data_IF_485365952389
#
_entry.id   IF_485365952389
#
_cell.length_a   1.000
_cell.length_b   1.000
_cell.length_c   1.000
_cell.angle_alpha   90.00
_cell.angle_beta   90.00
_cell.angle_gamma   90.00
#
_symmetry.space_group_name_H-M   'P 1'
#
loop_
_entity.id
_entity.type
_entity.pdbx_description
1 polymer ?
2 non-polymer ?
3 non-polymer ?
4 non-polymer ?
5 non-polymer ?
6 non-polymer ?
7 water ?
#
# COMPACT_ATOMS: atom_id res chain seq x y z
N UNK A 10 -16.29 -24.37 7.91
CA UNK A 10 -16.72 -23.85 6.62
C UNK A 10 -16.06 -22.52 6.26
N UNK A 11 -14.94 -22.60 5.55
CA UNK A 11 -14.21 -21.39 5.20
C UNK A 11 -14.87 -20.69 4.00
N UNK A 12 -14.56 -19.42 3.85
CA UNK A 12 -15.21 -18.59 2.85
C UNK A 12 -14.47 -18.64 1.51
N UNK A 13 -15.22 -18.47 0.43
CA UNK A 13 -14.68 -18.40 -0.92
C UNK A 13 -15.26 -17.19 -1.64
N UNK A 14 -14.53 -16.71 -2.65
CA UNK A 14 -15.06 -15.66 -3.50
C UNK A 14 -16.27 -16.19 -4.26
N UNK A 15 -17.40 -15.47 -4.17
CA UNK A 15 -18.61 -15.92 -4.83
C UNK A 15 -18.48 -15.84 -6.35
N UNK A 16 -18.04 -14.69 -6.85
CA UNK A 16 -17.88 -14.49 -8.28
C UNK A 16 -16.52 -15.01 -8.75
N UNK A 17 -16.36 -15.11 -10.07
CA UNK A 17 -15.08 -15.52 -10.65
C UNK A 17 -14.10 -14.35 -10.68
N UNK A 18 -14.58 -13.15 -11.00
CA UNK A 18 -13.75 -11.96 -10.96
C UNK A 18 -13.48 -11.47 -9.54
N UNK A 19 -14.07 -12.11 -8.53
CA UNK A 19 -13.95 -11.60 -7.18
C UNK A 19 -12.52 -11.56 -6.67
N UNK A 20 -11.73 -12.58 -7.03
CA UNK A 20 -10.35 -12.65 -6.54
C UNK A 20 -9.50 -11.52 -7.10
N UNK A 21 -9.48 -11.36 -8.42
CA UNK A 21 -8.57 -10.41 -9.04
C UNK A 21 -8.94 -8.98 -8.68
N UNK A 22 -10.24 -8.69 -8.57
CA UNK A 22 -10.65 -7.35 -8.15
C UNK A 22 -10.34 -7.10 -6.68
N UNK A 23 -10.40 -8.15 -5.85
CA UNK A 23 -10.00 -8.00 -4.45
C UNK A 23 -8.51 -7.70 -4.35
N UNK A 24 -7.68 -8.47 -5.06
CA UNK A 24 -6.24 -8.24 -5.02
C UNK A 24 -5.89 -6.88 -5.61
N UNK A 25 -6.62 -6.47 -6.65
CA UNK A 25 -6.40 -5.14 -7.22
C UNK A 25 -6.93 -4.06 -6.30
N UNK A 26 -8.11 -4.27 -5.71
CA UNK A 26 -8.64 -3.33 -4.74
C UNK A 26 -7.78 -3.21 -3.50
N UNK A 27 -6.87 -4.16 -3.26
CA UNK A 27 -5.97 -4.12 -2.13
C UNK A 27 -4.62 -3.48 -2.45
N UNK A 28 -4.15 -3.60 -3.69
CA UNK A 28 -2.86 -3.04 -4.05
C UNK A 28 -2.95 -1.56 -4.41
N UNK A 29 -4.06 -1.14 -5.00
CA UNK A 29 -4.23 0.24 -5.44
C UNK A 29 -4.91 1.02 -4.32
N UNK A 30 -4.19 1.97 -3.73
CA UNK A 30 -4.73 2.77 -2.64
C UNK A 30 -3.90 3.98 -2.31
N UNK A 31 -3.69 4.23 -1.01
CA UNK A 31 -2.94 5.41 -0.59
C UNK A 31 -1.47 5.33 -1.00
N UNK A 32 -0.92 4.11 -1.04
CA UNK A 32 0.49 3.97 -1.36
C UNK A 32 0.84 4.44 -2.75
N UNK A 33 -0.13 4.43 -3.67
CA UNK A 33 0.14 4.80 -5.05
C UNK A 33 0.16 6.32 -5.24
N UNK A 34 -0.70 7.05 -4.53
CA UNK A 34 -0.79 8.48 -4.70
C UNK A 34 -0.06 9.19 -3.57
N UNK A 35 -0.47 8.91 -2.33
CA UNK A 35 0.10 9.64 -1.19
C UNK A 35 1.54 9.21 -0.94
N UNK A 36 1.77 7.91 -0.76
CA UNK A 36 3.09 7.45 -0.32
C UNK A 36 4.11 7.51 -1.46
N UNK A 37 3.73 7.02 -2.65
CA UNK A 37 4.64 7.08 -3.78
C UNK A 37 5.07 8.51 -4.09
N UNK A 38 4.22 9.50 -3.82
CA UNK A 38 4.58 10.88 -4.13
C UNK A 38 5.69 11.38 -3.21
N UNK A 39 5.52 11.23 -1.90
CA UNK A 39 6.46 11.84 -0.97
C UNK A 39 7.75 11.03 -0.79
N UNK A 40 7.72 9.72 -1.07
CA UNK A 40 8.96 8.94 -1.02
C UNK A 40 9.80 9.20 -2.27
N UNK A 41 9.17 9.20 -3.45
CA UNK A 41 9.89 9.55 -4.67
C UNK A 41 10.42 10.97 -4.61
N UNK A 42 9.66 11.88 -3.99
CA UNK A 42 10.08 13.27 -3.95
C UNK A 42 11.31 13.49 -3.09
N UNK A 43 11.39 12.82 -1.94
CA UNK A 43 12.53 12.99 -1.06
C UNK A 43 13.68 12.06 -1.38
N UNK A 44 13.50 11.11 -2.29
CA UNK A 44 14.56 10.20 -2.70
C UNK A 44 15.17 10.55 -4.05
N UNK A 45 14.79 11.68 -4.63
CA UNK A 45 15.47 12.24 -5.78
C UNK A 45 14.69 12.17 -7.09
N UNK A 46 13.75 11.25 -7.22
CA UNK A 46 12.93 11.18 -8.41
C UNK A 46 13.19 10.00 -9.32
N UNK A 47 13.96 10.22 -10.40
CA UNK A 47 14.02 9.24 -11.48
C UNK A 47 14.90 8.04 -11.13
N UNK A 48 16.03 8.26 -10.47
CA UNK A 48 16.89 7.14 -10.10
C UNK A 48 16.20 6.23 -9.09
N UNK A 49 15.52 6.82 -8.10
CA UNK A 49 14.70 6.01 -7.20
C UNK A 49 13.59 5.31 -7.97
N UNK A 50 13.03 5.97 -8.99
CA UNK A 50 11.93 5.39 -9.74
C UNK A 50 12.37 4.17 -10.52
N UNK A 51 13.56 4.22 -11.13
CA UNK A 51 14.05 3.08 -11.89
C UNK A 51 14.33 1.89 -10.98
N UNK A 52 15.01 2.13 -9.86
CA UNK A 52 15.21 1.07 -8.87
C UNK A 52 13.87 0.50 -8.42
N UNK A 53 12.89 1.38 -8.18
CA UNK A 53 11.56 0.95 -7.79
C UNK A 53 10.92 0.07 -8.86
N UNK A 54 10.95 0.54 -10.12
CA UNK A 54 10.40 -0.25 -11.21
C UNK A 54 11.10 -1.59 -11.35
N UNK A 55 12.43 -1.59 -11.25
CA UNK A 55 13.17 -2.83 -11.31
C UNK A 55 12.81 -3.79 -10.19
N UNK A 56 12.62 -3.27 -8.98
CA UNK A 56 12.22 -4.11 -7.87
C UNK A 56 10.81 -4.66 -8.06
N UNK A 57 9.92 -3.88 -8.67
CA UNK A 57 8.57 -4.36 -8.97
C UNK A 57 8.64 -5.55 -9.90
N UNK A 58 9.46 -5.45 -10.94
CA UNK A 58 9.53 -6.50 -11.95
C UNK A 58 10.16 -7.76 -11.41
N UNK A 59 11.37 -7.66 -10.86
CA UNK A 59 12.16 -8.86 -10.59
C UNK A 59 11.96 -9.39 -9.17
N UNK A 60 11.39 -8.60 -8.26
CA UNK A 60 11.12 -9.05 -6.90
C UNK A 60 9.62 -9.09 -6.60
N UNK A 61 8.91 -8.02 -6.95
CA UNK A 61 7.50 -7.89 -6.64
C UNK A 61 6.61 -8.94 -7.27
N UNK A 62 6.59 -9.01 -8.60
CA UNK A 62 5.75 -9.98 -9.30
C UNK A 62 6.01 -11.42 -8.83
N UNK A 63 7.26 -11.90 -8.73
CA UNK A 63 7.46 -13.28 -8.27
C UNK A 63 6.94 -13.53 -6.86
N UNK A 64 7.15 -12.59 -5.94
CA UNK A 64 6.72 -12.80 -4.56
C UNK A 64 5.19 -12.65 -4.45
N UNK A 65 4.59 -11.82 -5.32
CA UNK A 65 3.13 -11.76 -5.36
C UNK A 65 2.56 -13.11 -5.78
N UNK A 66 3.08 -13.66 -6.87
CA UNK A 66 2.68 -15.01 -7.30
C UNK A 66 2.99 -16.04 -6.22
N UNK A 67 4.05 -15.82 -5.44
CA UNK A 67 4.36 -16.70 -4.33
C UNK A 67 3.26 -16.65 -3.26
N UNK A 68 2.80 -15.44 -2.93
CA UNK A 68 1.74 -15.29 -1.95
C UNK A 68 0.45 -15.93 -2.45
N UNK A 69 0.08 -15.66 -3.70
CA UNK A 69 -1.10 -16.29 -4.29
C UNK A 69 -1.00 -17.81 -4.20
N UNK A 70 0.14 -18.36 -4.61
CA UNK A 70 0.32 -19.81 -4.61
C UNK A 70 0.21 -20.39 -3.21
N UNK A 71 0.85 -19.75 -2.24
CA UNK A 71 0.84 -20.26 -0.86
C UNK A 71 -0.57 -20.24 -0.30
N UNK A 72 -1.30 -19.15 -0.52
CA UNK A 72 -2.62 -19.01 0.07
C UNK A 72 -3.63 -19.99 -0.50
N UNK A 73 -3.69 -20.09 -1.84
CA UNK A 73 -4.66 -20.97 -2.47
C UNK A 73 -4.39 -22.43 -2.14
N UNK A 74 -3.11 -22.82 -2.08
CA UNK A 74 -2.78 -24.22 -1.79
C UNK A 74 -3.17 -24.59 -0.38
N UNK A 75 -2.99 -23.68 0.58
CA UNK A 75 -3.21 -24.01 1.98
C UNK A 75 -4.65 -23.75 2.43
N UNK A 76 -5.36 -22.84 1.77
CA UNK A 76 -6.71 -22.46 2.16
C UNK A 76 -6.76 -22.05 3.63
N UNK A 77 -5.83 -21.17 4.02
CA UNK A 77 -5.68 -20.81 5.41
C UNK A 77 -5.10 -19.39 5.50
N UNK A 78 -4.98 -18.90 6.73
CA UNK A 78 -4.57 -17.52 6.96
C UNK A 78 -3.09 -17.34 6.65
N UNK A 79 -2.60 -16.13 6.93
CA UNK A 79 -1.19 -15.83 6.72
C UNK A 79 -0.31 -16.76 7.53
N UNK A 80 -0.67 -16.99 8.80
CA UNK A 80 0.13 -17.88 9.64
C UNK A 80 -0.23 -19.34 9.39
N UNK A 81 -1.53 -19.64 9.32
CA UNK A 81 -1.94 -21.03 9.18
C UNK A 81 -1.44 -21.69 7.90
N UNK A 82 -1.24 -20.91 6.84
CA UNK A 82 -0.74 -21.47 5.60
C UNK A 82 0.63 -22.10 5.78
N UNK A 83 1.47 -21.55 6.66
CA UNK A 83 2.79 -22.12 6.86
C UNK A 83 2.73 -23.31 7.82
N UNK A 84 1.92 -23.22 8.86
CA UNK A 84 1.67 -24.38 9.71
C UNK A 84 1.16 -25.55 8.88
N UNK A 85 0.20 -25.28 8.00
CA UNK A 85 -0.42 -26.34 7.21
C UNK A 85 0.57 -26.93 6.21
N UNK A 86 1.31 -26.08 5.51
CA UNK A 86 2.16 -26.57 4.43
C UNK A 86 3.52 -27.07 4.93
N UNK A 87 4.01 -26.53 6.04
CA UNK A 87 5.30 -26.93 6.61
C UNK A 87 5.15 -27.02 8.12
N UNK A 88 4.56 -28.10 8.62
CA UNK A 88 4.35 -28.21 10.07
C UNK A 88 5.66 -28.36 10.83
N UNK A 89 5.76 -27.64 11.95
CA UNK A 89 6.93 -27.67 12.80
C UNK A 89 8.11 -26.87 12.31
N UNK A 90 8.05 -26.33 11.09
CA UNK A 90 9.14 -25.59 10.46
C UNK A 90 9.01 -24.10 10.75
N UNK A 91 10.14 -23.36 10.74
CA UNK A 91 10.10 -21.97 11.19
C UNK A 91 9.62 -20.97 10.14
N UNK A 92 9.02 -21.42 9.04
CA UNK A 92 8.59 -20.49 8.01
C UNK A 92 7.42 -19.62 8.46
N UNK A 93 6.71 -20.01 9.51
CA UNK A 93 5.52 -19.27 9.92
C UNK A 93 5.84 -17.95 10.60
N UNK A 94 7.13 -17.62 10.77
CA UNK A 94 7.46 -16.31 11.34
C UNK A 94 7.10 -15.21 10.34
N UNK A 95 7.07 -15.53 9.04
CA UNK A 95 6.65 -14.56 8.05
C UNK A 95 5.17 -14.21 8.23
N UNK A 96 4.32 -15.22 8.46
CA UNK A 96 2.94 -14.94 8.79
C UNK A 96 2.80 -14.17 10.09
N UNK A 97 3.59 -14.55 11.10
CA UNK A 97 3.59 -13.81 12.36
C UNK A 97 4.04 -12.38 12.15
N UNK A 98 5.17 -12.20 11.45
CA UNK A 98 5.59 -10.85 11.07
C UNK A 98 4.52 -10.15 10.25
N UNK A 99 3.87 -10.89 9.34
CA UNK A 99 2.83 -10.31 8.54
C UNK A 99 1.64 -9.84 9.36
N UNK A 100 1.25 -10.63 10.36
CA UNK A 100 0.15 -10.22 11.24
C UNK A 100 0.52 -8.94 11.98
N UNK A 101 1.72 -8.89 12.55
CA UNK A 101 2.18 -7.68 13.23
C UNK A 101 2.30 -6.50 12.28
N UNK A 102 2.62 -6.77 11.01
CA UNK A 102 2.70 -5.71 10.02
C UNK A 102 1.31 -5.12 9.72
N UNK A 103 0.25 -5.92 9.90
CA UNK A 103 -1.08 -5.40 9.69
C UNK A 103 -1.51 -4.44 10.80
N UNK A 104 -1.26 -4.83 12.06
CA UNK A 104 -1.52 -3.94 13.19
C UNK A 104 -0.83 -2.60 13.00
N UNK A 105 0.43 -2.62 12.53
CA UNK A 105 1.21 -1.39 12.46
C UNK A 105 0.83 -0.53 11.27
N UNK A 106 0.72 -1.14 10.08
CA UNK A 106 0.43 -0.37 8.88
C UNK A 106 -0.97 0.24 8.96
N UNK A 107 -1.97 -0.57 9.29
CA UNK A 107 -3.34 -0.06 9.38
C UNK A 107 -3.48 1.00 10.46
N UNK A 108 -2.62 0.98 11.47
CA UNK A 108 -2.69 1.99 12.52
C UNK A 108 -2.48 3.39 11.95
N UNK A 109 -1.41 3.59 11.19
CA UNK A 109 -1.19 4.89 10.56
C UNK A 109 -1.85 5.02 9.21
N UNK A 110 -2.15 3.90 8.53
CA UNK A 110 -2.88 3.98 7.26
C UNK A 110 -4.25 4.60 7.47
N UNK A 111 -4.89 4.32 8.61
CA UNK A 111 -6.15 4.95 8.95
C UNK A 111 -6.03 6.42 9.32
N UNK A 112 -4.85 6.84 9.76
CA UNK A 112 -4.63 8.27 10.03
C UNK A 112 -4.62 9.06 8.73
N UNK A 113 -3.87 8.58 7.74
CA UNK A 113 -3.82 9.26 6.45
C UNK A 113 -5.17 9.15 5.76
N UNK A 114 -5.86 8.02 5.91
CA UNK A 114 -7.18 7.87 5.33
C UNK A 114 -8.18 8.82 5.97
N UNK A 115 -7.99 9.13 7.25
CA UNK A 115 -8.84 10.12 7.90
C UNK A 115 -8.66 11.52 7.32
N UNK A 116 -7.43 11.84 6.90
CA UNK A 116 -7.19 13.12 6.23
C UNK A 116 -8.01 13.24 4.95
N UNK A 117 -8.13 12.12 4.21
CA UNK A 117 -8.96 12.12 3.01
C UNK A 117 -10.39 12.49 3.34
N UNK A 118 -10.92 11.92 4.43
CA UNK A 118 -12.30 12.19 4.83
C UNK A 118 -12.46 13.65 5.21
N UNK A 119 -11.51 14.20 5.98
CA UNK A 119 -11.60 15.60 6.39
C UNK A 119 -11.64 16.53 5.19
N UNK A 120 -10.77 16.28 4.20
CA UNK A 120 -10.78 17.11 3.00
C UNK A 120 -12.05 16.90 2.19
N UNK A 121 -12.55 15.66 2.14
CA UNK A 121 -13.82 15.40 1.49
C UNK A 121 -14.95 16.20 2.15
N UNK A 122 -14.96 16.23 3.48
CA UNK A 122 -15.98 16.99 4.20
C UNK A 122 -15.88 18.47 3.89
N UNK A 123 -14.66 19.00 3.80
CA UNK A 123 -14.49 20.43 3.55
C UNK A 123 -14.84 20.82 2.13
N UNK A 124 -14.81 19.87 1.18
CA UNK A 124 -15.29 20.15 -0.16
C UNK A 124 -16.80 19.98 -0.29
N UNK A 125 -17.42 19.20 0.61
CA UNK A 125 -18.87 19.10 0.62
C UNK A 125 -19.50 20.31 1.29
N UNK A 126 -18.89 20.79 2.37
CA UNK A 126 -19.37 21.98 3.08
C UNK A 126 -18.86 23.28 2.45
N UNK A 127 -18.31 23.21 1.23
CA UNK A 127 -17.92 24.39 0.48
C UNK A 127 -16.79 25.18 1.10
N UNK A 128 -15.94 24.54 1.90
CA UNK A 128 -14.93 25.30 2.62
C UNK A 128 -13.69 25.53 1.79
N UNK A 129 -13.12 24.45 1.24
CA UNK A 129 -11.86 24.58 0.52
C UNK A 129 -12.10 24.92 -0.94
N UNK A 130 -13.20 25.60 -1.23
CA UNK A 130 -13.45 26.03 -2.61
C UNK A 130 -12.47 27.12 -3.02
N UNK A 131 -12.28 28.12 -2.17
CA UNK A 131 -11.24 29.12 -2.35
C UNK A 131 -10.10 28.85 -1.39
N UNK A 132 -8.95 29.44 -1.67
CA UNK A 132 -7.79 29.25 -0.81
C UNK A 132 -8.06 29.89 0.55
N UNK A 133 -7.77 29.20 1.65
CA UNK A 133 -7.91 29.83 2.97
C UNK A 133 -6.82 30.88 3.20
N UNK A 134 -7.13 31.84 4.08
CA UNK A 134 -6.24 32.97 4.29
C UNK A 134 -4.83 32.54 4.70
N UNK A 135 -4.70 31.38 5.36
CA UNK A 135 -3.40 30.85 5.73
C UNK A 135 -2.77 30.02 4.63
N UNK A 136 -3.41 29.92 3.47
CA UNK A 136 -2.90 29.10 2.39
C UNK A 136 -3.29 27.64 2.57
N UNK A 137 -3.05 26.86 1.51
CA UNK A 137 -3.37 25.44 1.57
C UNK A 137 -2.35 24.68 2.40
N UNK A 138 -1.13 25.20 2.53
CA UNK A 138 -0.16 24.58 3.41
C UNK A 138 -0.51 24.78 4.87
N UNK A 139 -0.82 26.02 5.26
CA UNK A 139 -1.14 26.30 6.63
C UNK A 139 -2.46 25.71 7.08
N UNK A 140 -3.43 25.60 6.17
CA UNK A 140 -4.66 24.90 6.47
C UNK A 140 -4.38 23.45 6.83
N UNK A 141 -3.51 22.79 6.06
CA UNK A 141 -3.18 21.39 6.33
C UNK A 141 -2.41 21.23 7.63
N UNK A 142 -1.42 22.09 7.87
CA UNK A 142 -0.63 21.96 9.09
C UNK A 142 -1.48 22.16 10.33
N UNK A 143 -2.41 23.13 10.29
CA UNK A 143 -3.26 23.35 11.44
C UNK A 143 -4.21 22.20 11.71
N UNK A 144 -4.67 21.51 10.66
CA UNK A 144 -5.58 20.39 10.84
C UNK A 144 -4.86 19.19 11.46
N UNK A 145 -3.69 18.82 10.93
CA UNK A 145 -3.01 17.64 11.44
C UNK A 145 -2.42 17.89 12.82
N UNK A 146 -2.01 19.12 13.11
CA UNK A 146 -1.47 19.42 14.43
C UNK A 146 -2.56 19.41 15.50
N UNK A 147 -3.82 19.64 15.09
CA UNK A 147 -4.94 19.58 16.02
C UNK A 147 -4.97 18.21 16.70
N UNK A 148 -5.05 18.16 18.03
CA UNK A 148 -4.98 16.85 18.70
C UNK A 148 -6.16 15.93 18.43
N UNK A 149 -7.38 16.45 18.42
CA UNK A 149 -8.58 15.61 18.40
C UNK A 149 -9.29 15.55 17.06
N UNK A 150 -9.18 16.59 16.22
CA UNK A 150 -9.89 16.59 14.95
C UNK A 150 -9.48 15.44 14.03
N UNK A 151 -8.19 15.13 13.84
CA UNK A 151 -7.86 13.96 13.00
C UNK A 151 -8.31 12.65 13.59
N UNK A 152 -8.39 12.55 14.93
CA UNK A 152 -8.85 11.31 15.55
C UNK A 152 -10.29 11.01 15.16
N UNK A 153 -11.13 12.05 15.10
CA UNK A 153 -12.54 11.85 14.76
C UNK A 153 -12.68 11.22 13.38
N UNK A 154 -11.93 11.73 12.41
CA UNK A 154 -12.03 11.21 11.05
C UNK A 154 -11.28 9.89 10.90
N UNK A 155 -10.27 9.65 11.72
CA UNK A 155 -9.59 8.36 11.71
C UNK A 155 -10.52 7.26 12.23
N UNK A 156 -11.19 7.52 13.36
CA UNK A 156 -12.14 6.55 13.88
C UNK A 156 -13.30 6.35 12.92
N UNK A 157 -13.70 7.40 12.22
CA UNK A 157 -14.79 7.30 11.26
C UNK A 157 -14.43 6.35 10.12
N UNK A 158 -13.20 6.45 9.62
CA UNK A 158 -12.75 5.57 8.54
C UNK A 158 -12.62 4.14 9.04
N UNK A 159 -12.18 3.95 10.29
CA UNK A 159 -11.99 2.62 10.82
C UNK A 159 -13.33 1.90 11.02
N UNK A 160 -14.37 2.65 11.40
CA UNK A 160 -15.70 2.05 11.51
C UNK A 160 -16.16 1.53 10.16
N UNK A 161 -15.88 2.28 9.09
CA UNK A 161 -16.22 1.81 7.75
C UNK A 161 -15.43 0.56 7.39
N UNK A 162 -14.17 0.48 7.82
CA UNK A 162 -13.35 -0.69 7.52
C UNK A 162 -13.78 -1.89 8.34
N UNK A 163 -13.97 -1.69 9.65
CA UNK A 163 -14.45 -2.77 10.52
C UNK A 163 -15.77 -3.33 9.99
N UNK A 164 -16.69 -2.43 9.62
CA UNK A 164 -18.01 -2.84 9.15
C UNK A 164 -17.90 -3.80 7.98
N UNK A 165 -17.07 -3.47 7.00
CA UNK A 165 -16.96 -4.28 5.80
C UNK A 165 -16.26 -5.60 6.10
N UNK A 166 -15.24 -5.57 6.96
CA UNK A 166 -14.53 -6.80 7.32
C UNK A 166 -15.43 -7.70 8.16
N UNK A 167 -16.29 -7.12 9.01
CA UNK A 167 -17.20 -7.92 9.82
C UNK A 167 -18.29 -8.56 8.96
N UNK A 168 -18.67 -7.91 7.86
CA UNK A 168 -19.75 -8.43 7.03
C UNK A 168 -19.36 -9.74 6.37
N UNK A 169 -18.11 -9.85 5.91
CA UNK A 169 -17.60 -11.09 5.37
C UNK A 169 -17.02 -10.92 3.97
N UNK A 170 -16.38 -11.99 3.52
CA UNK A 170 -15.75 -12.00 2.21
C UNK A 170 -16.80 -11.86 1.11
N UNK A 171 -17.85 -12.68 1.18
CA UNK A 171 -18.86 -12.70 0.13
C UNK A 171 -19.66 -11.41 0.10
N UNK A 172 -20.18 -10.99 1.24
CA UNK A 172 -21.09 -9.86 1.30
C UNK A 172 -20.40 -8.53 1.58
N UNK A 173 -19.11 -8.54 1.90
CA UNK A 173 -18.43 -7.30 2.24
C UNK A 173 -17.24 -6.98 1.35
N UNK A 174 -16.15 -7.73 1.49
CA UNK A 174 -14.92 -7.43 0.76
C UNK A 174 -15.17 -7.52 -0.75
N UNK A 175 -15.93 -8.52 -1.18
CA UNK A 175 -16.09 -8.79 -2.60
C UNK A 175 -17.13 -7.90 -3.26
N UNK A 176 -18.03 -7.29 -2.48
CA UNK A 176 -19.06 -6.43 -3.03
C UNK A 176 -18.58 -5.01 -3.27
N UNK A 177 -17.27 -4.81 -3.42
CA UNK A 177 -16.73 -3.50 -3.72
C UNK A 177 -17.19 -3.04 -5.11
N UNK A 178 -17.47 -1.75 -5.23
CA UNK A 178 -17.94 -1.18 -6.47
C UNK A 178 -16.89 -1.31 -7.57
N UNK A 179 -17.20 -2.11 -8.61
CA UNK A 179 -16.26 -2.34 -9.69
C UNK A 179 -16.00 -1.10 -10.53
N UNK A 180 -16.74 -0.01 -10.30
CA UNK A 180 -16.58 1.20 -11.10
C UNK A 180 -15.66 2.22 -10.45
N UNK A 181 -15.46 2.19 -9.14
CA UNK A 181 -14.72 3.24 -8.46
C UNK A 181 -13.24 3.19 -8.80
N UNK A 182 -12.68 1.98 -8.97
CA UNK A 182 -11.26 1.89 -9.30
C UNK A 182 -10.98 2.38 -10.72
N UNK A 183 -11.73 1.98 -11.75
CA UNK A 183 -11.49 2.58 -13.08
C UNK A 183 -11.82 4.06 -13.14
N UNK A 184 -12.73 4.55 -12.28
CA UNK A 184 -13.02 5.98 -12.23
C UNK A 184 -11.89 6.75 -11.58
N UNK A 185 -11.27 6.19 -10.54
CA UNK A 185 -10.07 6.81 -9.98
C UNK A 185 -8.96 6.88 -11.02
N UNK A 186 -8.86 5.86 -11.88
CA UNK A 186 -7.83 5.89 -12.90
C UNK A 186 -8.07 6.93 -13.98
N UNK A 187 -9.33 7.10 -14.38
CA UNK A 187 -9.65 8.11 -15.39
C UNK A 187 -9.38 9.51 -14.86
N UNK A 188 -9.70 9.74 -13.58
CA UNK A 188 -9.49 11.07 -13.00
C UNK A 188 -8.00 11.38 -12.84
N UNK A 189 -7.19 10.36 -12.54
CA UNK A 189 -5.76 10.58 -12.41
C UNK A 189 -5.13 10.89 -13.77
N UNK A 190 -5.63 10.26 -14.83
CA UNK A 190 -5.12 10.57 -16.17
C UNK A 190 -5.54 11.97 -16.59
N UNK A 191 -6.80 12.34 -16.33
CA UNK A 191 -7.25 13.69 -16.64
C UNK A 191 -6.47 14.73 -15.85
N UNK A 192 -6.18 14.45 -14.58
CA UNK A 192 -5.45 15.41 -13.75
C UNK A 192 -3.96 15.43 -14.07
N UNK A 193 -3.38 14.29 -14.46
CA UNK A 193 -2.00 14.29 -14.93
C UNK A 193 -1.86 15.11 -16.21
N UNK A 194 -2.87 15.05 -17.07
CA UNK A 194 -2.87 15.86 -18.29
C UNK A 194 -2.94 17.34 -17.95
N UNK A 195 -3.73 17.70 -16.94
CA UNK A 195 -3.91 19.11 -16.62
C UNK A 195 -2.63 19.73 -16.05
N UNK A 196 -1.97 19.03 -15.12
CA UNK A 196 -0.77 19.58 -14.50
C UNK A 196 0.39 19.67 -15.48
N UNK A 197 0.36 18.92 -16.58
CA UNK A 197 1.37 19.07 -17.62
C UNK A 197 1.28 20.43 -18.30
N UNK A 198 0.15 21.12 -18.19
CA UNK A 198 -0.09 22.39 -18.86
C UNK A 198 0.05 23.58 -17.92
N UNK A 199 0.64 23.40 -16.74
CA UNK A 199 0.68 24.45 -15.73
C UNK A 199 2.00 25.21 -15.69
N UNK A 200 3.04 24.72 -16.37
CA UNK A 200 4.29 25.46 -16.52
C UNK A 200 5.50 24.79 -15.91
N UNK A 201 5.34 23.76 -15.08
CA UNK A 201 6.48 23.11 -14.46
C UNK A 201 6.72 21.72 -14.98
N UNK A 202 6.23 21.43 -16.19
CA UNK A 202 6.31 20.07 -16.71
C UNK A 202 7.74 19.70 -17.09
N UNK A 203 8.44 20.60 -17.79
CA UNK A 203 9.81 20.30 -18.21
C UNK A 203 10.70 19.97 -17.03
N UNK A 204 10.55 20.70 -15.93
CA UNK A 204 11.31 20.39 -14.73
C UNK A 204 10.69 19.23 -13.94
N UNK A 205 9.37 19.11 -13.95
CA UNK A 205 8.73 18.01 -13.27
C UNK A 205 8.96 16.68 -13.95
N UNK A 206 8.93 16.67 -15.28
CA UNK A 206 9.19 15.42 -16.01
C UNK A 206 10.66 15.03 -15.97
N UNK A 207 11.57 16.01 -15.97
CA UNK A 207 12.99 15.69 -15.83
C UNK A 207 13.29 15.15 -14.45
N UNK A 208 12.71 15.75 -13.41
CA UNK A 208 12.83 15.20 -12.06
C UNK A 208 12.33 13.77 -12.01
N UNK A 209 11.24 13.48 -12.73
CA UNK A 209 10.59 12.18 -12.61
C UNK A 209 11.24 11.13 -13.50
N UNK A 210 11.77 11.52 -14.66
CA UNK A 210 12.23 10.54 -15.65
C UNK A 210 13.67 10.71 -16.12
N UNK A 211 14.36 11.80 -15.78
CA UNK A 211 15.76 11.95 -16.14
C UNK A 211 16.62 11.58 -14.94
N UNK A 212 17.30 10.43 -14.94
CA UNK A 212 17.93 9.95 -13.71
C UNK A 212 19.20 10.72 -13.34
N UNK A 213 19.34 10.98 -12.04
CA UNK A 213 20.57 11.49 -11.45
C UNK A 213 21.16 10.33 -10.64
N UNK A 214 22.22 9.73 -11.17
CA UNK A 214 22.78 8.53 -10.57
C UNK A 214 23.56 8.82 -9.30
N UNK A 215 23.86 10.08 -9.02
CA UNK A 215 24.52 10.42 -7.77
C UNK A 215 23.68 10.02 -6.56
N UNK A 216 22.35 9.97 -6.72
CA UNK A 216 21.50 9.51 -5.65
C UNK A 216 21.75 8.03 -5.34
N UNK A 217 22.00 7.23 -6.37
CA UNK A 217 22.09 5.77 -6.22
C UNK A 217 23.36 5.32 -5.54
N UNK A 218 24.22 6.24 -5.11
CA UNK A 218 25.37 5.91 -4.29
C UNK A 218 25.05 6.01 -2.80
N UNK A 219 23.77 5.93 -2.46
CA UNK A 219 23.27 6.00 -1.08
C UNK A 219 22.48 4.73 -0.80
N UNK A 220 22.83 3.97 0.24
CA UNK A 220 22.06 2.73 0.51
C UNK A 220 20.61 2.98 0.86
N UNK A 221 20.26 4.17 1.36
CA UNK A 221 18.90 4.43 1.80
C UNK A 221 17.90 4.48 0.67
N UNK A 222 18.34 4.89 -0.52
CA UNK A 222 17.42 5.00 -1.66
C UNK A 222 16.95 3.62 -2.08
N UNK A 223 17.84 2.63 -2.09
CA UNK A 223 17.44 1.27 -2.39
C UNK A 223 16.47 0.74 -1.34
N UNK A 224 16.74 1.04 -0.07
CA UNK A 224 15.84 0.61 1.01
C UNK A 224 14.47 1.27 0.88
N UNK A 225 14.45 2.55 0.53
CA UNK A 225 13.17 3.22 0.28
C UNK A 225 12.49 2.67 -0.96
N UNK A 226 13.27 2.22 -1.95
CA UNK A 226 12.69 1.68 -3.17
C UNK A 226 12.08 0.30 -2.94
N UNK A 227 12.78 -0.55 -2.17
CA UNK A 227 12.22 -1.87 -1.91
C UNK A 227 11.04 -1.78 -0.96
N UNK A 228 11.03 -0.79 -0.07
CA UNK A 228 9.91 -0.64 0.86
C UNK A 228 8.66 -0.16 0.13
N UNK A 229 8.80 0.87 -0.71
CA UNK A 229 7.66 1.35 -1.50
C UNK A 229 7.16 0.25 -2.42
N UNK A 230 8.06 -0.59 -2.94
CA UNK A 230 7.66 -1.69 -3.80
C UNK A 230 6.80 -2.71 -3.04
N UNK A 231 7.29 -3.16 -1.88
CA UNK A 231 6.52 -4.09 -1.07
C UNK A 231 5.23 -3.46 -0.58
N UNK A 232 5.30 -2.19 -0.16
CA UNK A 232 4.12 -1.51 0.37
C UNK A 232 3.01 -1.41 -0.67
N UNK A 233 3.34 -0.91 -1.86
CA UNK A 233 2.33 -0.64 -2.87
C UNK A 233 1.72 -1.91 -3.47
N UNK A 234 2.41 -3.04 -3.40
CA UNK A 234 1.87 -4.31 -3.90
C UNK A 234 1.13 -5.09 -2.83
N UNK A 235 0.91 -4.51 -1.65
CA UNK A 235 0.31 -5.21 -0.52
C UNK A 235 1.05 -6.50 -0.23
N UNK A 236 2.38 -6.42 -0.25
CA UNK A 236 3.24 -7.59 -0.33
C UNK A 236 4.04 -7.77 0.96
N UNK A 237 4.34 -9.03 1.26
CA UNK A 237 5.24 -9.38 2.34
C UNK A 237 4.60 -9.64 3.68
N UNK A 238 3.29 -9.38 3.84
CA UNK A 238 2.62 -9.56 5.12
C UNK A 238 1.44 -10.51 5.05
N UNK A 239 1.38 -11.35 4.01
CA UNK A 239 0.33 -12.35 3.92
C UNK A 239 -1.03 -11.84 3.55
N UNK A 240 -1.16 -10.57 3.17
CA UNK A 240 -2.44 -10.06 2.70
C UNK A 240 -2.89 -10.76 1.42
N UNK A 241 -1.95 -11.00 0.50
CA UNK A 241 -2.26 -11.76 -0.70
C UNK A 241 -2.29 -13.25 -0.43
N UNK A 242 -1.63 -13.72 0.63
CA UNK A 242 -1.85 -15.09 1.10
C UNK A 242 -3.28 -15.24 1.58
N UNK A 243 -3.82 -14.20 2.24
CA UNK A 243 -5.19 -14.26 2.74
C UNK A 243 -6.19 -14.22 1.60
N UNK A 244 -6.04 -13.27 0.67
CA UNK A 244 -6.99 -13.18 -0.43
C UNK A 244 -6.88 -14.38 -1.37
N UNK A 245 -5.68 -14.95 -1.51
CA UNK A 245 -5.51 -16.17 -2.26
C UNK A 245 -6.12 -17.38 -1.59
N UNK A 246 -6.27 -17.36 -0.26
CA UNK A 246 -6.86 -18.50 0.44
C UNK A 246 -8.35 -18.62 0.23
N UNK A 247 -8.99 -17.64 -0.41
CA UNK A 247 -10.42 -17.68 -0.68
C UNK A 247 -10.73 -18.04 -2.13
N UNK A 248 -9.72 -18.30 -2.95
CA UNK A 248 -9.93 -18.63 -4.35
C UNK A 248 -9.77 -20.14 -4.52
N UNK A 249 -10.48 -20.69 -5.49
CA UNK A 249 -10.43 -22.10 -5.82
C UNK A 249 -9.41 -22.34 -6.94
N UNK A 250 -9.30 -23.59 -7.38
CA UNK A 250 -8.39 -23.90 -8.47
C UNK A 250 -8.90 -23.39 -9.82
N UNK A 251 -10.10 -22.82 -9.86
CA UNK A 251 -10.62 -22.16 -11.06
C UNK A 251 -10.07 -20.73 -11.11
N UNK A 252 -8.75 -20.64 -11.28
CA UNK A 252 -8.07 -19.36 -11.35
C UNK A 252 -6.65 -19.59 -11.86
N UNK A 253 -6.16 -18.64 -12.67
CA UNK A 253 -4.79 -18.66 -13.16
C UNK A 253 -4.04 -17.53 -12.47
N UNK A 254 -3.19 -17.91 -11.52
CA UNK A 254 -2.49 -16.97 -10.64
C UNK A 254 -1.45 -16.11 -11.34
N UNK A 255 -0.62 -16.64 -12.26
CA UNK A 255 0.40 -15.77 -12.88
C UNK A 255 -0.17 -14.56 -13.59
N UNK A 256 -1.25 -14.74 -14.36
CA UNK A 256 -1.90 -13.58 -14.96
C UNK A 256 -2.42 -12.61 -13.91
N UNK A 257 -2.87 -13.12 -12.77
CA UNK A 257 -3.32 -12.25 -11.70
C UNK A 257 -2.17 -11.44 -11.11
N UNK A 258 -1.02 -12.09 -10.92
CA UNK A 258 0.13 -11.40 -10.35
C UNK A 258 0.63 -10.31 -11.27
N UNK A 259 0.75 -10.61 -12.57
CA UNK A 259 1.18 -9.61 -13.53
C UNK A 259 0.18 -8.47 -13.62
N UNK A 260 -1.11 -8.80 -13.60
CA UNK A 260 -2.14 -7.77 -13.76
C UNK A 260 -2.17 -6.83 -12.56
N UNK A 261 -2.05 -7.37 -11.35
CA UNK A 261 -2.06 -6.53 -10.17
C UNK A 261 -0.83 -5.62 -10.14
N UNK A 262 0.33 -6.18 -10.43
CA UNK A 262 1.55 -5.38 -10.44
C UNK A 262 1.54 -4.37 -11.58
N UNK A 263 1.04 -4.77 -12.76
CA UNK A 263 1.00 -3.86 -13.88
C UNK A 263 0.05 -2.69 -13.64
N UNK A 264 -1.17 -3.00 -13.20
CA UNK A 264 -2.14 -1.93 -12.95
C UNK A 264 -1.71 -1.04 -11.80
N UNK A 265 -1.19 -1.64 -10.72
CA UNK A 265 -0.76 -0.85 -9.56
C UNK A 265 0.36 0.12 -9.95
N UNK A 266 1.28 -0.32 -10.82
CA UNK A 266 2.34 0.56 -11.28
C UNK A 266 1.78 1.69 -12.13
N UNK A 267 0.75 1.42 -12.93
CA UNK A 267 0.17 2.45 -13.78
C UNK A 267 -0.37 3.61 -12.96
N UNK A 268 -0.95 3.34 -11.80
CA UNK A 268 -1.46 4.41 -10.95
C UNK A 268 -0.34 5.28 -10.41
N UNK A 269 0.70 4.64 -9.84
CA UNK A 269 1.79 5.40 -9.23
C UNK A 269 2.51 6.27 -10.26
N UNK A 270 2.77 5.73 -11.45
CA UNK A 270 3.44 6.51 -12.48
C UNK A 270 2.57 7.69 -12.90
N UNK A 271 1.29 7.43 -13.15
CA UNK A 271 0.37 8.51 -13.50
C UNK A 271 0.23 9.50 -12.34
N UNK A 272 0.19 8.99 -11.11
CA UNK A 272 0.19 9.86 -9.94
C UNK A 272 1.45 10.72 -9.88
N UNK A 273 2.58 10.19 -10.37
CA UNK A 273 3.78 11.01 -10.43
C UNK A 273 3.71 12.08 -11.50
N UNK A 274 3.16 11.74 -12.67
CA UNK A 274 2.99 12.72 -13.72
C UNK A 274 1.98 13.80 -13.33
N UNK A 275 1.09 13.49 -12.39
CA UNK A 275 0.14 14.47 -11.89
C UNK A 275 0.77 15.38 -10.85
N UNK A 276 1.57 14.82 -9.95
CA UNK A 276 2.02 15.55 -8.77
C UNK A 276 3.17 16.49 -9.10
N UNK A 277 4.21 15.97 -9.73
CA UNK A 277 5.49 16.68 -9.74
C UNK A 277 5.56 17.85 -10.71
N UNK A 278 4.93 17.80 -11.89
CA UNK A 278 4.79 19.04 -12.66
C UNK A 278 4.03 20.11 -11.91
N UNK A 279 3.06 19.72 -11.08
CA UNK A 279 2.36 20.68 -10.25
C UNK A 279 3.25 21.23 -9.16
N UNK A 280 4.08 20.37 -8.56
CA UNK A 280 4.98 20.81 -7.49
C UNK A 280 5.93 21.89 -8.01
N UNK A 281 6.56 21.66 -9.16
CA UNK A 281 7.48 22.64 -9.73
C UNK A 281 6.73 23.87 -10.24
N UNK A 282 5.46 23.71 -10.62
CA UNK A 282 4.66 24.86 -11.02
C UNK A 282 4.43 25.79 -9.84
N UNK A 283 4.09 25.22 -8.67
CA UNK A 283 3.89 26.00 -7.46
C UNK A 283 5.20 26.44 -6.81
N UNK A 284 6.35 26.15 -7.43
CA UNK A 284 7.64 26.51 -6.86
C UNK A 284 7.95 25.81 -5.55
N UNK A 285 7.39 24.62 -5.33
CA UNK A 285 7.54 23.90 -4.06
C UNK A 285 8.65 22.86 -4.16
N UNK A 286 9.24 22.58 -3.00
CA UNK A 286 10.28 21.56 -2.94
C UNK A 286 9.66 20.17 -3.11
N UNK A 287 10.32 19.26 -3.84
CA UNK A 287 9.79 17.90 -3.98
C UNK A 287 9.88 17.09 -2.71
N UNK A 288 10.65 17.54 -1.72
CA UNK A 288 10.83 16.81 -0.46
C UNK A 288 9.86 17.28 0.62
N UNK A 289 8.69 17.77 0.24
CA UNK A 289 7.76 18.33 1.21
C UNK A 289 7.42 17.36 2.34
N UNK A 290 7.24 16.09 2.01
CA UNK A 290 7.02 15.07 3.01
C UNK A 290 5.62 14.49 2.99
N UNK A 291 5.23 13.88 4.11
CA UNK A 291 3.98 13.09 4.13
C UNK A 291 2.74 13.84 3.69
N UNK A 292 2.69 15.16 3.85
CA UNK A 292 1.52 15.91 3.46
C UNK A 292 1.64 16.60 2.12
N UNK A 293 2.45 16.02 1.22
CA UNK A 293 2.74 16.66 -0.06
C UNK A 293 1.47 16.82 -0.91
N UNK A 294 0.80 15.70 -1.18
CA UNK A 294 -0.38 15.75 -2.05
C UNK A 294 -1.48 16.58 -1.42
N UNK A 295 -1.54 16.62 -0.08
CA UNK A 295 -2.57 17.39 0.60
C UNK A 295 -2.34 18.89 0.54
N UNK A 296 -1.14 19.32 0.14
CA UNK A 296 -0.83 20.71 -0.10
C UNK A 296 -0.84 21.03 -1.59
N UNK A 297 -0.40 20.10 -2.42
CA UNK A 297 -0.26 20.36 -3.86
C UNK A 297 -1.61 20.21 -4.56
N UNK A 298 -2.35 19.15 -4.24
CA UNK A 298 -3.59 18.88 -4.97
C UNK A 298 -4.66 19.94 -4.70
N UNK A 299 -4.94 20.35 -3.45
CA UNK A 299 -5.90 21.45 -3.26
C UNK A 299 -5.55 22.71 -4.01
N UNK A 300 -4.25 23.02 -4.12
CA UNK A 300 -3.83 24.14 -4.97
C UNK A 300 -4.22 23.92 -6.41
N UNK A 301 -4.05 22.69 -6.91
CA UNK A 301 -4.38 22.39 -8.31
C UNK A 301 -5.87 22.54 -8.53
N UNK A 302 -6.68 22.00 -7.62
CA UNK A 302 -8.13 22.13 -7.73
C UNK A 302 -8.58 23.57 -7.61
N UNK A 303 -7.76 24.44 -7.03
CA UNK A 303 -8.14 25.85 -6.92
C UNK A 303 -7.93 26.60 -8.23
N UNK A 304 -6.99 26.15 -9.06
CA UNK A 304 -6.72 26.80 -10.32
C UNK A 304 -7.71 26.39 -11.42
N UNK A 305 -8.57 25.44 -11.13
CA UNK A 305 -9.57 24.97 -12.09
C UNK A 305 -10.88 25.70 -11.82
N UNK A 306 -11.62 26.03 -12.88
CA UNK A 306 -12.92 26.64 -12.71
C UNK A 306 -13.88 25.69 -11.98
N UNK A 307 -14.09 24.50 -12.54
CA UNK A 307 -14.88 23.46 -11.90
C UNK A 307 -14.09 22.70 -10.83
N UNK A 308 -13.05 23.30 -10.23
CA UNK A 308 -12.18 22.63 -9.30
C UNK A 308 -12.81 22.04 -8.06
N UNK A 309 -13.75 22.72 -7.41
CA UNK A 309 -14.39 22.13 -6.21
C UNK A 309 -14.98 20.75 -6.45
N UNK A 310 -15.66 20.53 -7.59
CA UNK A 310 -16.24 19.22 -7.84
C UNK A 310 -15.15 18.21 -8.17
N UNK A 311 -14.04 18.66 -8.75
CA UNK A 311 -12.90 17.77 -8.98
C UNK A 311 -12.38 17.23 -7.66
N UNK A 312 -12.21 18.12 -6.68
CA UNK A 312 -11.75 17.68 -5.36
C UNK A 312 -12.75 16.77 -4.69
N UNK A 313 -14.05 17.09 -4.79
CA UNK A 313 -15.08 16.20 -4.26
C UNK A 313 -14.95 14.82 -4.88
N UNK A 314 -14.85 14.76 -6.21
CA UNK A 314 -14.72 13.46 -6.88
C UNK A 314 -13.39 12.79 -6.54
N UNK A 315 -12.33 13.58 -6.42
CA UNK A 315 -11.01 12.99 -6.18
C UNK A 315 -10.95 12.30 -4.82
N UNK A 316 -11.39 12.99 -3.77
CA UNK A 316 -11.31 12.43 -2.43
C UNK A 316 -12.39 11.38 -2.15
N UNK A 317 -13.43 11.31 -2.97
CA UNK A 317 -14.35 10.18 -2.89
C UNK A 317 -13.70 8.93 -3.47
N UNK A 318 -13.13 9.06 -4.67
CA UNK A 318 -12.51 7.92 -5.32
C UNK A 318 -11.25 7.48 -4.58
N UNK A 319 -10.49 8.44 -4.04
CA UNK A 319 -9.27 8.10 -3.33
C UNK A 319 -9.57 7.39 -2.01
N UNK A 320 -10.56 7.89 -1.27
CA UNK A 320 -10.94 7.22 -0.04
C UNK A 320 -11.48 5.82 -0.29
N UNK A 321 -12.21 5.64 -1.39
CA UNK A 321 -12.71 4.31 -1.75
C UNK A 321 -11.54 3.36 -2.01
N UNK A 322 -10.49 3.86 -2.66
CA UNK A 322 -9.29 3.03 -2.85
C UNK A 322 -8.61 2.74 -1.52
N UNK A 323 -8.52 3.74 -0.65
CA UNK A 323 -7.99 3.51 0.70
C UNK A 323 -8.89 2.59 1.51
N UNK A 324 -10.22 2.65 1.29
CA UNK A 324 -11.13 1.81 2.05
C UNK A 324 -10.92 0.34 1.74
N UNK A 325 -10.77 -0.01 0.47
CA UNK A 325 -10.56 -1.41 0.10
C UNK A 325 -9.15 -1.88 0.45
N UNK A 326 -8.18 -0.97 0.49
CA UNK A 326 -6.84 -1.35 0.92
C UNK A 326 -6.79 -1.62 2.42
N UNK A 327 -7.45 -0.78 3.21
CA UNK A 327 -7.51 -1.00 4.65
C UNK A 327 -8.26 -2.28 5.00
N UNK A 328 -9.26 -2.64 4.19
CA UNK A 328 -10.03 -3.86 4.44
C UNK A 328 -9.12 -5.08 4.34
N UNK A 329 -8.25 -5.12 3.32
CA UNK A 329 -7.30 -6.22 3.21
C UNK A 329 -6.25 -6.17 4.31
N UNK A 330 -5.93 -4.98 4.80
CA UNK A 330 -5.05 -4.86 5.96
C UNK A 330 -5.69 -5.49 7.19
N UNK A 331 -6.94 -5.11 7.47
CA UNK A 331 -7.62 -5.62 8.65
C UNK A 331 -7.93 -7.11 8.52
N UNK A 332 -8.17 -7.60 7.31
CA UNK A 332 -8.52 -9.00 7.11
C UNK A 332 -7.37 -9.94 7.45
N UNK A 333 -6.13 -9.45 7.50
CA UNK A 333 -4.97 -10.30 7.75
C UNK A 333 -4.93 -10.75 9.21
N UNK A 334 -4.94 -9.86 10.22
CA UNK A 334 -4.99 -10.35 11.59
C UNK A 334 -6.35 -10.92 11.97
N UNK A 335 -7.43 -10.45 11.33
CA UNK A 335 -8.76 -10.96 11.64
C UNK A 335 -8.87 -12.43 11.27
N UNK A 336 -8.40 -12.80 10.07
CA UNK A 336 -8.37 -14.20 9.69
C UNK A 336 -7.51 -15.02 10.66
N UNK A 337 -6.46 -14.40 11.21
CA UNK A 337 -5.64 -15.10 12.19
C UNK A 337 -6.41 -15.36 13.47
N UNK A 338 -6.98 -14.31 14.06
CA UNK A 338 -7.69 -14.45 15.32
C UNK A 338 -9.00 -15.22 15.19
N UNK A 339 -9.52 -15.38 13.96
CA UNK A 339 -10.70 -16.22 13.79
C UNK A 339 -10.36 -17.69 13.95
N UNK A 340 -9.25 -18.13 13.36
CA UNK A 340 -8.82 -19.52 13.55
C UNK A 340 -8.17 -19.73 14.91
N UNK A 341 -7.26 -18.83 15.28
CA UNK A 341 -6.39 -19.09 16.43
C UNK A 341 -7.17 -19.07 17.73
N UNK A 342 -8.12 -18.15 17.86
CA UNK A 342 -8.90 -18.02 19.09
C UNK A 342 -10.35 -18.47 18.93
N UNK A 343 -10.73 -18.98 17.77
CA UNK A 343 -12.14 -19.27 17.45
C UNK A 343 -13.03 -18.09 17.80
N UNK A 344 -12.54 -16.89 17.48
CA UNK A 344 -13.37 -15.70 17.50
C UNK A 344 -14.29 -15.67 16.30
N UNK A 345 -15.47 -15.08 16.47
CA UNK A 345 -16.33 -14.85 15.32
C UNK A 345 -15.76 -13.71 14.48
N UNK A 346 -16.22 -13.63 13.22
CA UNK A 346 -15.73 -12.59 12.34
C UNK A 346 -16.10 -11.21 12.85
N UNK A 347 -17.32 -11.06 13.35
CA UNK A 347 -17.75 -9.76 13.86
C UNK A 347 -16.99 -9.39 15.14
N UNK A 348 -16.72 -10.38 16.00
CA UNK A 348 -16.00 -10.11 17.24
C UNK A 348 -14.56 -9.71 16.96
N UNK A 349 -13.91 -10.38 16.01
CA UNK A 349 -12.50 -10.10 15.74
C UNK A 349 -12.32 -8.81 14.97
N UNK A 350 -13.20 -8.54 13.99
CA UNK A 350 -13.10 -7.29 13.24
C UNK A 350 -13.30 -6.09 14.15
N UNK A 351 -14.28 -6.16 15.06
CA UNK A 351 -14.56 -5.05 15.96
C UNK A 351 -13.45 -4.88 16.98
N UNK A 352 -13.07 -5.97 17.64
CA UNK A 352 -12.04 -5.90 18.68
C UNK A 352 -10.71 -5.45 18.10
N UNK A 353 -10.20 -6.16 17.09
CA UNK A 353 -8.93 -5.77 16.49
C UNK A 353 -9.03 -4.39 15.85
N UNK A 354 -10.19 -4.06 15.30
CA UNK A 354 -10.36 -2.77 14.65
C UNK A 354 -10.28 -1.61 15.63
N UNK A 355 -10.96 -1.74 16.77
CA UNK A 355 -10.87 -0.72 17.81
C UNK A 355 -9.43 -0.60 18.32
N UNK A 356 -8.75 -1.74 18.47
CA UNK A 356 -7.39 -1.73 18.98
C UNK A 356 -6.45 -1.04 18.00
N UNK A 357 -6.52 -1.41 16.72
CA UNK A 357 -5.66 -0.78 15.72
C UNK A 357 -5.93 0.71 15.62
N UNK A 358 -7.17 1.13 15.86
CA UNK A 358 -7.48 2.56 15.91
C UNK A 358 -6.74 3.23 17.04
N UNK A 359 -6.73 2.61 18.22
CA UNK A 359 -5.98 3.15 19.35
C UNK A 359 -4.48 3.21 19.04
N UNK A 360 -3.97 2.18 18.35
CA UNK A 360 -2.55 2.14 18.03
C UNK A 360 -2.14 3.32 17.15
N UNK A 361 -3.00 3.72 16.22
CA UNK A 361 -2.72 4.85 15.35
C UNK A 361 -2.84 6.21 15.99
N UNK A 362 -3.47 6.28 17.17
CA UNK A 362 -3.63 7.58 17.85
C UNK A 362 -2.28 8.24 18.12
N UNK A 363 -1.24 7.56 18.64
CA UNK A 363 0.05 8.23 18.77
C UNK A 363 0.67 8.60 17.43
N UNK A 364 0.34 7.91 16.33
CA UNK A 364 0.84 8.32 15.03
C UNK A 364 0.19 9.62 14.58
N UNK A 365 -1.09 9.79 14.88
CA UNK A 365 -1.76 11.04 14.54
C UNK A 365 -1.24 12.19 15.38
N UNK A 366 -0.98 11.94 16.68
CA UNK A 366 -0.46 13.00 17.55
C UNK A 366 0.96 13.40 17.17
N UNK A 367 1.72 12.49 16.55
CA UNK A 367 3.11 12.77 16.23
C UNK A 367 3.25 13.84 15.15
N UNK A 368 2.17 14.23 14.50
CA UNK A 368 2.17 15.38 13.62
C UNK A 368 1.91 16.68 14.37
N UNK A 369 1.71 16.61 15.68
CA UNK A 369 1.47 17.79 16.49
C UNK A 369 2.19 17.79 17.82
N UNK A 370 1.47 17.50 18.90
CA UNK A 370 2.04 17.62 20.24
C UNK A 370 3.16 16.62 20.47
N UNK A 371 3.12 15.47 19.78
CA UNK A 371 4.16 14.46 19.91
C UNK A 371 5.19 14.53 18.79
N UNK A 372 5.34 15.69 18.15
CA UNK A 372 6.28 15.79 17.03
C UNK A 372 7.73 15.71 17.46
N UNK A 373 8.03 16.12 18.69
CA UNK A 373 9.40 16.05 19.18
C UNK A 373 9.77 14.66 19.66
N UNK A 374 8.79 13.80 19.91
CA UNK A 374 9.07 12.46 20.40
C UNK A 374 9.61 11.59 19.26
N UNK A 375 10.61 10.78 19.57
CA UNK A 375 11.18 9.83 18.63
C UNK A 375 11.22 8.45 19.27
N UNK A 376 11.12 7.42 18.42
CA UNK A 376 11.27 6.04 18.87
C UNK A 376 12.59 5.49 18.33
N UNK A 377 12.63 5.15 17.05
CA UNK A 377 13.89 4.80 16.43
C UNK A 377 14.64 6.12 16.19
N UNK A 378 15.96 6.14 16.33
CA UNK A 378 16.69 7.42 16.38
C UNK A 378 16.40 8.32 15.20
N UNK A 379 15.98 9.55 15.50
CA UNK A 379 15.78 10.56 14.48
C UNK A 379 14.49 10.49 13.70
N UNK A 380 13.56 9.61 14.09
CA UNK A 380 12.27 9.48 13.42
C UNK A 380 11.16 9.57 14.45
N UNK A 381 10.10 10.32 14.13
CA UNK A 381 8.99 10.46 15.05
C UNK A 381 8.18 9.16 15.07
N UNK A 382 7.04 9.18 15.76
CA UNK A 382 6.27 7.96 15.97
C UNK A 382 5.71 7.45 14.65
N UNK A 383 5.08 8.33 13.88
CA UNK A 383 4.54 7.93 12.57
C UNK A 383 5.64 7.34 11.70
N UNK A 384 6.78 8.03 11.60
CA UNK A 384 7.87 7.54 10.75
C UNK A 384 8.57 6.34 11.36
N UNK A 385 8.53 6.19 12.68
CA UNK A 385 9.15 5.02 13.31
C UNK A 385 8.35 3.76 13.03
N UNK A 386 7.02 3.83 13.17
CA UNK A 386 6.21 2.64 12.92
C UNK A 386 6.08 2.38 11.42
N UNK A 387 6.09 3.42 10.59
CA UNK A 387 6.12 3.20 9.15
C UNK A 387 7.44 2.57 8.73
N UNK A 388 8.53 2.89 9.42
CA UNK A 388 9.83 2.35 9.02
C UNK A 388 9.94 0.87 9.35
N UNK A 389 9.67 0.48 10.60
CA UNK A 389 9.82 -0.91 10.97
C UNK A 389 8.83 -1.79 10.21
N UNK A 390 7.69 -1.23 9.82
CA UNK A 390 6.71 -2.00 9.05
C UNK A 390 7.10 -2.08 7.58
N UNK A 391 7.31 -0.93 6.93
CA UNK A 391 7.57 -0.93 5.50
C UNK A 391 8.99 -1.35 5.17
N UNK A 392 9.97 -1.02 6.02
CA UNK A 392 11.37 -1.25 5.69
C UNK A 392 11.95 -2.50 6.34
N UNK A 393 11.36 -3.00 7.42
CA UNK A 393 11.89 -4.17 8.12
C UNK A 393 10.98 -5.39 7.96
N UNK A 394 9.71 -5.28 8.36
CA UNK A 394 8.85 -6.46 8.39
C UNK A 394 8.38 -6.86 7.00
N UNK A 395 7.98 -5.89 6.17
CA UNK A 395 7.52 -6.22 4.82
C UNK A 395 8.62 -6.83 3.96
N UNK A 396 9.85 -6.28 3.89
CA UNK A 396 10.86 -6.91 3.01
C UNK A 396 11.41 -8.21 3.58
N UNK A 397 11.48 -8.35 4.90
CA UNK A 397 11.99 -9.58 5.48
C UNK A 397 10.96 -10.70 5.37
N UNK A 398 9.69 -10.38 5.64
CA UNK A 398 8.63 -11.35 5.44
C UNK A 398 8.50 -11.79 3.99
N UNK A 399 8.74 -10.87 3.05
CA UNK A 399 8.75 -11.27 1.65
C UNK A 399 9.92 -12.17 1.32
N UNK A 400 11.09 -11.85 1.87
CA UNK A 400 12.27 -12.69 1.64
C UNK A 400 12.02 -14.12 2.13
N UNK A 401 11.45 -14.26 3.32
CA UNK A 401 11.15 -15.59 3.85
C UNK A 401 10.11 -16.28 2.98
N UNK A 402 9.11 -15.54 2.51
CA UNK A 402 8.09 -16.10 1.64
C UNK A 402 8.71 -16.66 0.36
N UNK A 403 9.73 -15.96 -0.17
CA UNK A 403 10.36 -16.42 -1.39
C UNK A 403 11.24 -17.64 -1.15
N UNK A 404 11.98 -17.64 -0.04
CA UNK A 404 12.79 -18.81 0.31
C UNK A 404 11.93 -20.03 0.61
N UNK A 405 10.70 -19.81 1.08
CA UNK A 405 9.80 -20.91 1.38
C UNK A 405 9.49 -21.72 0.13
N UNK A 406 9.09 -21.06 -0.95
CA UNK A 406 8.80 -21.77 -2.18
C UNK A 406 10.09 -22.20 -2.88
N UNK A 407 11.09 -21.32 -2.88
CA UNK A 407 12.31 -21.61 -3.63
C UNK A 407 13.09 -22.78 -3.06
N UNK A 408 13.18 -22.87 -1.73
CA UNK A 408 14.00 -23.89 -1.08
C UNK A 408 13.21 -24.89 -0.25
N UNK A 409 11.98 -24.58 0.16
CA UNK A 409 11.23 -25.50 1.00
C UNK A 409 10.22 -26.35 0.25
N UNK A 410 10.01 -26.04 -1.02
CA UNK A 410 9.11 -26.80 -1.87
C UNK A 410 9.91 -27.59 -2.90
N UNK A 411 9.30 -28.66 -3.40
CA UNK A 411 9.81 -29.30 -4.59
C UNK A 411 9.45 -28.46 -5.81
N UNK A 412 10.34 -28.45 -6.80
CA UNK A 412 10.15 -27.61 -7.97
C UNK A 412 8.83 -27.92 -8.68
N UNK A 413 8.50 -29.21 -8.80
CA UNK A 413 7.30 -29.59 -9.53
C UNK A 413 6.03 -29.12 -8.82
N UNK A 414 6.04 -29.15 -7.48
CA UNK A 414 4.88 -28.69 -6.73
C UNK A 414 4.74 -27.18 -6.79
N UNK A 415 5.86 -26.45 -6.72
CA UNK A 415 5.82 -25.00 -6.83
C UNK A 415 5.27 -24.58 -8.19
N UNK A 416 5.70 -25.24 -9.26
CA UNK A 416 5.23 -24.88 -10.58
C UNK A 416 3.75 -25.27 -10.78
N UNK A 417 3.36 -26.44 -10.26
CA UNK A 417 2.00 -26.92 -10.48
C UNK A 417 0.99 -26.06 -9.73
N UNK A 418 1.27 -25.73 -8.47
CA UNK A 418 0.34 -24.93 -7.69
C UNK A 418 0.24 -23.49 -8.19
N UNK A 419 1.27 -22.99 -8.88
CA UNK A 419 1.23 -21.65 -9.43
C UNK A 419 0.80 -21.61 -10.89
N UNK A 420 0.35 -22.75 -11.44
CA UNK A 420 -0.13 -22.86 -12.81
C UNK A 420 0.97 -22.54 -13.84
N UNK A 421 2.22 -22.75 -13.47
CA UNK A 421 3.35 -22.61 -14.39
C UNK A 421 3.91 -23.98 -14.72
N UNK A 422 4.69 -24.04 -15.78
CA UNK A 422 5.35 -25.26 -16.21
C UNK A 422 6.86 -25.08 -16.16
N UNK A 423 7.59 -26.11 -16.60
CA UNK A 423 9.04 -26.01 -16.72
C UNK A 423 9.47 -25.25 -17.98
N UNK A 424 8.72 -24.22 -18.37
CA UNK A 424 9.08 -23.37 -19.49
C UNK A 424 10.05 -22.29 -19.01
N UNK A 425 10.36 -21.35 -19.90
CA UNK A 425 11.29 -20.28 -19.56
C UNK A 425 10.73 -19.44 -18.43
N UNK A 426 9.42 -19.17 -18.45
CA UNK A 426 8.82 -18.35 -17.40
C UNK A 426 8.81 -19.09 -16.06
N UNK A 427 8.47 -20.38 -16.08
CA UNK A 427 8.54 -21.15 -14.84
C UNK A 427 9.93 -21.19 -14.26
N UNK A 428 10.94 -21.46 -15.11
CA UNK A 428 12.33 -21.42 -14.66
C UNK A 428 12.69 -20.04 -14.14
N UNK A 429 12.25 -18.99 -14.83
CA UNK A 429 12.55 -17.63 -14.40
C UNK A 429 11.93 -17.34 -13.04
N UNK A 430 10.67 -17.74 -12.85
CA UNK A 430 10.01 -17.50 -11.57
C UNK A 430 10.69 -18.27 -10.44
N UNK A 431 11.11 -19.50 -10.70
CA UNK A 431 11.81 -20.28 -9.69
C UNK A 431 13.18 -19.68 -9.40
N UNK A 432 13.82 -19.06 -10.40
CA UNK A 432 15.15 -18.50 -10.21
C UNK A 432 15.12 -17.27 -9.31
N UNK A 433 14.09 -16.42 -9.45
CA UNK A 433 14.03 -15.21 -8.65
C UNK A 433 13.58 -15.49 -7.22
N UNK A 434 12.68 -16.46 -7.02
CA UNK A 434 12.32 -16.84 -5.65
C UNK A 434 13.49 -17.49 -4.93
N UNK A 435 14.32 -18.24 -5.66
CA UNK A 435 15.42 -18.99 -5.08
C UNK A 435 16.67 -18.14 -4.88
N UNK A 436 16.90 -17.13 -5.73
CA UNK A 436 18.14 -16.36 -5.61
C UNK A 436 17.94 -14.86 -5.78
N UNK A 437 17.36 -14.44 -6.92
CA UNK A 437 17.35 -13.02 -7.28
C UNK A 437 16.70 -12.19 -6.19
N UNK A 438 15.42 -12.46 -5.90
CA UNK A 438 14.69 -11.64 -4.94
C UNK A 438 15.30 -11.72 -3.53
N UNK A 439 15.50 -12.89 -2.93
CA UNK A 439 16.02 -12.90 -1.55
C UNK A 439 17.41 -12.30 -1.40
N UNK A 440 18.29 -12.52 -2.38
CA UNK A 440 19.62 -11.94 -2.28
C UNK A 440 19.58 -10.43 -2.46
N UNK A 441 18.74 -9.94 -3.38
CA UNK A 441 18.58 -8.50 -3.54
C UNK A 441 18.06 -7.86 -2.25
N UNK A 442 17.09 -8.51 -1.61
CA UNK A 442 16.62 -8.04 -0.30
C UNK A 442 17.76 -8.04 0.70
N UNK A 443 18.57 -9.11 0.68
CA UNK A 443 19.68 -9.21 1.62
C UNK A 443 20.69 -8.10 1.42
N UNK A 444 21.06 -7.83 0.17
CA UNK A 444 22.05 -6.79 -0.12
C UNK A 444 21.52 -5.41 0.28
N UNK A 445 20.21 -5.19 0.13
CA UNK A 445 19.63 -3.92 0.53
C UNK A 445 19.64 -3.77 2.05
N UNK A 446 19.38 -4.87 2.77
CA UNK A 446 19.45 -4.83 4.22
C UNK A 446 20.88 -4.59 4.71
N UNK A 447 21.85 -5.32 4.12
CA UNK A 447 23.23 -5.23 4.58
C UNK A 447 23.80 -3.84 4.30
N UNK A 448 23.58 -3.32 3.08
CA UNK A 448 24.19 -2.05 2.70
C UNK A 448 23.57 -0.88 3.46
N UNK A 449 22.30 -0.99 3.84
CA UNK A 449 21.63 0.12 4.51
C UNK A 449 22.05 0.23 5.97
N UNK A 450 21.97 -0.87 6.72
CA UNK A 450 22.31 -0.87 8.14
C UNK A 450 23.79 -1.19 8.35
N UNK A 451 24.64 -0.30 7.85
CA UNK A 451 26.11 -0.43 7.95
C UNK A 451 26.59 -1.78 7.42
#
# INVERSE_FOLDING_TARGET
SMASLKQQTGREQWASRLGFILAAMGSAVGLGNIWRFSYVTGENGGAAFLLVYLGFIALIGIPIVLAEFTIGRRAQSDAVGSFEKLAPGKPWKVAGLMGVAAGFLILSFYGVIAGWILFYLFNYITGQLWSAPAEGFGGFFEGFIANPTLPLFWQALFMIATIWIVAIGVKKGIERSNKILMPLLGVLLIALAIYSLTLGGAKEGLAFLFSPDWSALKDPGVYLAAISQAFFTLSLGMGALITYGSYVSKDSRLPGAAVSVAGLDTAFAIIAGIMIFPAVFALGLSPSGGPGLVFVVLPDIFDSIRLGPIVGIAFFILLGAAALSSAVSLLEVPVAYFMRKFDWSRKQAAITLGVIITLLGIPSSLSFGVLGEVTIIPGLNIFDSVDFIASSVFLPLGGMIIALFIGWGWKTSDALAESDLTDSVWGKLWILSLRFIAPIAILIVFLSAFQIFFN
#
